data_IF_875933709054
#
_entry.id   IF_875933709054
#
_cell.length_a   1.000
_cell.length_b   1.000
_cell.length_c   1.000
_cell.angle_alpha   90.00
_cell.angle_beta   90.00
_cell.angle_gamma   90.00
#
_symmetry.space_group_name_H-M   'P 1'
#
loop_
_entity.id
_entity.type
_entity.pdbx_description
1 polymer ?
#
# COMPACT_ATOMS: atom_id res chain seq x y z
N UNK A 1 -0.10 8.45 -17.45
CA UNK A 1 0.87 7.91 -17.39
C UNK A 1 1.07 6.76 -18.24
N UNK A 2 1.44 6.26 -19.21
CA UNK A 2 1.63 4.89 -19.95
C UNK A 2 2.09 4.19 -19.56
N UNK A 3 3.18 4.24 -18.59
CA UNK A 3 4.16 3.17 -17.91
C UNK A 3 3.23 2.33 -17.21
N UNK A 4 2.54 2.93 -16.08
CA UNK A 4 1.41 2.03 -15.18
C UNK A 4 0.39 1.61 -16.21
N UNK A 5 0.02 2.36 -17.30
CA UNK A 5 -1.59 1.57 -17.56
C UNK A 5 -1.78 0.03 -17.73
N UNK A 6 -2.69 -0.02 -18.45
CA UNK A 6 -2.89 -1.64 -18.59
C UNK A 6 -2.35 -2.68 -19.25
N UNK A 7 -1.27 -3.57 -19.22
CA UNK A 7 -0.43 -4.82 -19.84
C UNK A 7 -1.44 -5.90 -19.88
N UNK A 8 -0.86 -6.40 -20.91
CA UNK A 8 -1.28 -7.91 -21.30
C UNK A 8 -1.03 -9.01 -20.23
N UNK A 9 0.27 -9.11 -19.48
CA UNK A 9 0.62 -9.65 -18.61
C UNK A 9 1.02 -9.28 -17.18
N UNK A 10 0.31 -9.55 -16.27
CA UNK A 10 0.75 -9.55 -14.96
C UNK A 10 2.42 -9.17 -14.76
N UNK A 11 3.31 -10.36 -15.46
CA UNK A 11 4.27 -10.21 -14.80
C UNK A 11 4.76 -8.76 -15.63
N UNK A 12 4.55 -8.23 -16.63
CA UNK A 12 4.99 -6.78 -17.18
C UNK A 12 4.87 -6.19 -16.30
N UNK A 13 4.17 -5.92 -14.80
CA UNK A 13 4.27 -4.93 -14.10
C UNK A 13 5.40 -4.59 -13.37
N UNK A 14 6.36 -6.01 -12.65
CA UNK A 14 7.39 -6.54 -12.20
C UNK A 14 8.29 -4.88 -12.19
N UNK A 15 8.59 -4.89 -13.57
CA UNK A 15 9.81 -4.31 -13.59
C UNK A 15 9.57 -2.54 -13.12
N UNK A 16 8.47 -2.20 -13.03
CA UNK A 16 8.19 -0.87 -12.78
C UNK A 16 7.14 -0.60 -11.55
N UNK A 17 7.11 -1.51 -10.57
CA UNK A 17 6.12 -1.81 -9.21
C UNK A 17 6.66 -0.62 -8.49
N UNK A 18 8.23 -0.37 -8.65
CA UNK A 18 8.50 0.58 -7.58
C UNK A 18 8.21 2.45 -7.93
N UNK A 19 7.88 2.21 -9.28
CA UNK A 19 7.49 3.41 -9.74
C UNK A 19 5.86 3.49 -9.46
N UNK A 20 5.31 2.73 -10.26
CA UNK A 20 3.60 2.05 -10.24
C UNK A 20 2.89 2.25 -8.76
N UNK A 21 3.55 1.51 -7.77
CA UNK A 21 2.99 0.99 -6.45
C UNK A 21 3.02 -0.60 -6.94
N UNK A 22 2.75 -1.02 -5.45
CA UNK A 22 2.44 -2.93 -5.42
C UNK A 22 1.48 -3.09 -4.47
N UNK A 23 0.23 -2.76 -4.27
CA UNK A 23 -0.51 -2.68 -3.26
C UNK A 23 -0.72 -4.23 -2.83
N UNK A 24 -0.69 -4.91 -1.74
CA UNK A 24 -0.55 -6.22 -0.96
C UNK A 24 -1.17 -6.42 -0.47
N UNK A 25 -1.60 -5.85 0.85
CA UNK A 25 -2.49 -5.78 1.68
C UNK A 25 -3.60 -4.56 1.45
N UNK A 26 -5.15 -4.91 1.65
CA UNK A 26 -5.97 -4.13 1.51
C UNK A 26 -7.14 -4.80 2.78
N UNK A 27 -7.75 -3.81 3.50
CA UNK A 27 -8.81 -3.89 4.47
C UNK A 27 -9.11 -2.86 4.30
N UNK A 28 -10.61 -2.72 4.63
CA UNK A 28 -11.64 -2.08 4.52
C UNK A 28 -12.28 -1.71 6.18
N UNK A 29 -12.01 -0.13 6.26
CA UNK A 29 -12.62 0.49 7.74
C UNK A 29 -14.05 0.00 7.44
N UNK A 30 -14.81 -0.92 8.38
CA UNK A 30 -16.17 -1.72 8.33
C UNK A 30 -17.08 -0.27 8.69
N UNK A 31 -16.56 0.92 9.72
CA UNK A 31 -17.52 2.15 9.75
C UNK A 31 -17.32 2.68 9.26
N UNK A 32 -16.82 3.50 8.26
CA UNK A 32 -16.38 4.82 7.66
C UNK A 32 -16.67 4.24 5.62
N UNK A 33 -16.41 3.04 5.28
CA UNK A 33 -16.02 2.01 4.00
C UNK A 33 -14.43 2.96 3.38
N UNK A 34 -13.76 3.30 4.37
CA UNK A 34 -12.35 3.77 3.79
C UNK A 34 -11.66 2.45 3.67
N UNK A 35 -10.77 2.29 2.41
CA UNK A 35 -10.05 0.92 1.86
C UNK A 35 -8.28 1.83 2.66
N UNK A 36 -7.39 1.17 3.39
CA UNK A 36 -6.44 0.79 3.85
C UNK A 36 -6.11 0.13 3.08
N UNK A 37 -4.67 0.28 2.65
CA UNK A 37 -3.56 -0.20 1.59
C UNK A 37 -1.94 -0.50 2.19
N UNK A 38 -1.72 -1.99 1.67
CA UNK A 38 0.22 -1.22 2.71
C UNK A 38 0.17 -1.55 0.83
N UNK A 39 1.45 -0.45 0.29
CA UNK A 39 1.88 -0.53 -0.88
C UNK A 39 3.08 -1.08 -0.73
N UNK A 40 4.28 -1.86 -0.91
CA UNK A 40 5.06 -2.26 -0.91
C UNK A 40 6.11 -1.14 -0.88
N UNK A 41 6.19 -0.11 -1.83
CA UNK A 41 7.00 0.74 -1.87
C UNK A 41 6.51 2.17 -1.83
N UNK A 42 4.55 2.26 -1.14
CA UNK A 42 4.54 3.57 -1.09
C UNK A 42 3.88 3.72 0.41
N UNK A 43 4.37 2.39 1.42
CA UNK A 43 4.08 2.34 3.13
C UNK A 43 2.55 2.04 2.72
N UNK A 44 1.86 3.07 4.20
CA UNK A 44 0.42 2.68 4.60
C UNK A 44 -0.09 3.76 3.48
N UNK A 45 -1.27 3.38 2.90
CA UNK A 45 -1.94 4.15 2.04
C UNK A 45 -3.34 4.32 2.50
N UNK A 46 -4.18 5.24 2.22
CA UNK A 46 -5.81 5.19 2.44
C UNK A 46 -6.69 6.14 1.36
N UNK A 47 -7.64 5.35 0.87
CA UNK A 47 -8.86 6.16 -0.30
C UNK A 47 -9.41 5.61 0.41
N UNK A 48 -10.91 6.94 0.01
CA UNK A 48 -12.02 7.08 0.77
C UNK A 48 -13.07 6.02 -0.39
N UNK A 49 -14.31 5.59 0.42
CA UNK A 49 -15.51 4.32 -0.27
C UNK A 49 -15.64 5.20 -2.01
N UNK A 50 -15.55 6.84 -2.63
CA UNK A 50 -15.38 6.95 -3.42
C UNK A 50 -14.94 6.15 -4.58
N UNK A 51 -13.36 6.00 -4.21
CA UNK A 51 -12.11 5.62 -4.77
C UNK A 51 -11.41 6.97 -4.98
N UNK A 52 -10.51 6.62 -5.97
CA UNK A 52 -9.75 7.68 -6.96
C UNK A 52 -7.94 7.25 -6.14
N UNK A 53 -7.46 8.33 -6.18
CA UNK A 53 -6.07 7.81 -5.66
C UNK A 53 -5.59 7.93 -3.92
N UNK A 54 -5.03 6.89 -3.87
CA UNK A 54 -4.69 7.09 -2.10
C UNK A 54 -3.98 8.18 -2.29
N UNK A 55 -4.14 8.18 -0.66
CA UNK A 55 -3.34 9.31 0.39
C UNK A 55 -2.57 8.53 1.21
N UNK A 56 -0.71 9.25 1.24
CA UNK A 56 -0.01 8.29 2.40
C UNK A 56 -0.48 8.45 3.59
N UNK A 57 -0.48 7.62 4.17
CA UNK A 57 -0.92 7.98 5.74
C UNK A 57 0.95 7.72 6.57
N UNK A 58 1.34 6.80 6.34
CA UNK A 58 2.98 6.13 6.89
C UNK A 58 3.92 5.70 5.42
N UNK A 59 4.96 6.92 5.78
CA UNK A 59 6.18 6.23 4.99
C UNK A 59 7.34 5.60 5.62
N UNK A 60 7.13 6.30 6.65
CA UNK A 60 8.58 6.21 7.54
C UNK A 60 8.16 5.87 9.49
N UNK A 61 8.89 5.30 10.21
CA UNK A 61 8.49 4.91 11.69
C UNK A 61 9.93 5.44 12.22
N UNK A 62 9.82 5.83 13.08
CA UNK A 62 11.71 6.49 13.79
C UNK A 62 12.31 7.13 12.80
N UNK A 63 11.92 7.39 11.50
CA UNK A 63 13.17 8.29 10.71
C UNK A 63 13.45 6.89 9.70
N UNK A 64 13.29 5.39 10.11
CA UNK A 64 13.14 4.76 9.11
C UNK A 64 12.51 4.36 8.32
N UNK A 65 12.76 4.30 6.49
CA UNK A 65 11.93 4.13 5.79
C UNK A 65 11.02 2.91 5.98
N UNK A 66 10.05 2.98 5.18
CA UNK A 66 9.19 1.52 5.27
C UNK A 66 9.81 1.12 3.62
N UNK A 67 10.13 0.40 3.72
CA UNK A 67 11.00 -0.62 2.19
C UNK A 67 10.07 -1.28 1.61
N UNK A 68 9.47 -2.81 2.75
CA UNK A 68 8.28 -3.64 2.18
C UNK A 68 7.43 -3.64 2.83
N UNK A 69 6.59 -2.76 2.92
CA UNK A 69 5.00 -2.90 3.45
C UNK A 69 4.09 -4.33 2.54
N UNK A 70 3.57 -4.77 3.11
CA UNK A 70 3.04 -5.95 2.86
C UNK A 70 1.82 -6.41 3.41
N UNK A 71 1.18 -6.55 4.49
CA UNK A 71 -0.38 -6.45 5.01
C UNK A 71 -0.52 -5.84 6.04
N UNK A 72 -1.85 -5.65 6.12
CA UNK A 72 -2.65 -4.98 7.50
C UNK A 72 -3.31 -5.78 7.74
N UNK A 73 -4.35 -5.20 9.18
CA UNK A 73 -5.32 -5.39 9.70
C UNK A 73 -5.53 -3.88 10.54
N UNK A 74 -7.30 -4.16 10.55
CA UNK A 74 -7.93 -3.12 11.49
C UNK A 74 -8.64 -3.73 12.79
N UNK A 75 -8.66 -2.91 13.65
CA UNK A 75 -9.39 -4.16 15.15
C UNK A 75 -10.64 -2.91 15.19
N UNK A 76 -11.51 -3.40 15.75
CA UNK A 76 -12.86 -2.91 15.92
C UNK A 76 -13.26 -1.01 16.80
N UNK A 77 -11.74 -0.92 17.31
CA UNK A 77 -11.88 0.34 17.84
C UNK A 77 -10.77 1.57 16.79
N UNK A 78 -10.60 0.71 15.32
CA UNK A 78 -9.94 2.04 14.22
C UNK A 78 -8.57 1.84 14.57
N UNK A 79 -8.05 0.69 15.49
CA UNK A 79 -6.39 1.14 15.33
C UNK A 79 -6.00 0.19 13.41
N UNK A 80 -5.16 0.39 13.57
CA UNK A 80 -4.68 -0.02 11.80
C UNK A 80 -2.83 -0.54 12.26
N UNK A 81 -2.93 -1.68 12.30
CA UNK A 81 -1.78 -2.91 12.59
C UNK A 81 -1.13 -2.85 11.14
N UNK A 82 0.35 -3.05 10.85
CA UNK A 82 0.44 -3.27 9.74
C UNK A 82 2.41 -3.77 9.57
N UNK A 83 2.57 -4.36 8.76
CA UNK A 83 3.93 -5.05 8.48
C UNK A 83 4.99 -4.44 7.47
N UNK A 84 6.00 -4.41 7.51
CA UNK A 84 7.13 -4.15 7.02
C UNK A 84 7.69 -5.46 6.63
N UNK A 85 7.92 -6.38 5.83
CA UNK A 85 8.56 -7.52 5.63
C UNK A 85 10.16 -7.52 5.41
N UNK A 86 10.65 -6.45 5.57
CA UNK A 86 12.43 -5.95 5.30
C UNK A 86 12.06 -4.44 5.04
N UNK A 87 13.41 -3.95 6.25
CA UNK A 87 13.38 -2.88 6.71
C UNK A 87 14.61 -2.33 5.59
N UNK A 88 15.37 -3.13 4.89
CA UNK A 88 16.70 -3.15 3.86
C UNK A 88 16.50 -3.63 2.21
N UNK A 89 14.81 -4.57 2.17
CA UNK A 89 14.97 -4.78 0.47
C UNK A 89 13.79 -4.46 0.54
N UNK A 90 13.92 -4.27 -1.10
CA UNK A 90 12.76 -3.63 -1.24
C UNK A 90 11.65 -5.30 -1.90
N UNK A 91 10.73 -5.11 -2.55
CA UNK A 91 9.67 -6.11 -3.24
C UNK A 91 10.42 -6.37 -4.85
#
# INVERSE_FOLDING_TARGET
SELCGPKPSPLAYTKNEHICGRPLGLRFDKKTGDLYIADAYFGLMKVGPEGGLAKPLVKEVEGVPLMFTNDLDIDDDGAVYFTDSSSVFQR
#
